data_IF_523667548426
#
_entry.id   IF_523667548426
#
_cell.length_a   1.000
_cell.length_b   1.000
_cell.length_c   1.000
_cell.angle_alpha   90.00
_cell.angle_beta   90.00
_cell.angle_gamma   90.00
#
_symmetry.space_group_name_H-M   'P 1'
#
loop_
_entity.id
_entity.type
_entity.pdbx_description
1 polymer ?
#
# COMPACT_ATOMS: atom_id res chain seq x y z
N UNK A 1 21.11 2.14 -24.18
CA UNK A 1 20.60 1.32 -23.32
C UNK A 1 19.60 0.60 -23.45
N UNK A 2 19.87 -1.16 -23.63
CA UNK A 2 18.71 -1.95 -23.68
C UNK A 2 17.96 -2.20 -22.35
N UNK A 3 16.90 -1.21 -22.58
CA UNK A 3 15.61 -1.39 -21.78
C UNK A 3 14.69 -2.09 -22.63
N UNK A 4 14.66 -3.89 -22.41
CA UNK A 4 13.91 -4.54 -23.05
C UNK A 4 12.48 -4.07 -22.51
N UNK A 5 11.13 -4.80 -23.53
CA UNK A 5 10.47 -4.15 -23.48
C UNK A 5 9.26 -4.73 -22.35
N UNK A 6 9.93 -5.32 -21.70
CA UNK A 6 9.26 -5.22 -19.94
C UNK A 6 10.38 -4.60 -18.67
N UNK A 7 11.01 -3.77 -18.87
CA UNK A 7 12.13 -2.86 -18.07
C UNK A 7 11.25 -1.29 -18.76
N UNK A 8 10.61 -0.62 -17.57
CA UNK A 8 10.42 -0.85 -16.74
C UNK A 8 9.30 -1.97 -15.84
N UNK A 9 9.63 -2.48 -14.80
CA UNK A 9 8.72 -3.65 -14.80
C UNK A 9 7.26 -2.70 -13.50
N UNK A 10 6.17 -2.76 -14.16
CA UNK A 10 5.04 -2.39 -12.74
C UNK A 10 4.88 -3.66 -12.32
N UNK A 11 4.95 -3.33 -11.02
CA UNK A 11 4.63 -4.29 -9.31
C UNK A 11 3.47 -3.49 -9.07
N UNK A 12 2.73 -4.65 -8.48
CA UNK A 12 1.10 -4.56 -7.76
C UNK A 12 1.31 -4.87 -6.58
N UNK A 13 1.42 -3.83 -5.13
CA UNK A 13 1.05 -4.02 -4.11
C UNK A 13 0.59 -5.34 -3.65
N UNK A 14 -0.82 -5.48 -4.36
CA UNK A 14 -1.82 -6.56 -3.98
C UNK A 14 -1.27 -8.26 -4.26
N UNK A 15 -0.42 -8.10 -4.67
CA UNK A 15 0.68 -9.57 -4.93
C UNK A 15 1.33 -10.07 -3.10
N UNK A 16 1.32 -9.12 -2.47
CA UNK A 16 1.77 -8.74 -1.28
C UNK A 16 1.03 -9.02 -0.02
N UNK A 17 0.46 -7.69 -0.11
CA UNK A 17 -1.08 -6.89 0.44
C UNK A 17 -2.38 -6.58 0.26
N UNK A 18 -3.33 -6.78 0.86
CA UNK A 18 -4.52 -6.64 0.42
C UNK A 18 -4.51 -4.54 -0.29
N UNK A 19 -3.66 -4.21 -1.32
CA UNK A 19 -4.16 -2.59 -1.78
C UNK A 19 -3.42 -2.69 -2.90
N UNK A 20 -4.58 -2.47 -3.90
CA UNK A 20 -3.70 -2.11 -5.14
C UNK A 20 -2.98 -1.39 -4.96
N UNK A 21 -1.98 -0.94 -5.41
CA UNK A 21 -1.33 -0.26 -5.69
C UNK A 21 0.68 -0.38 -6.61
N UNK A 22 0.05 0.11 -7.84
CA UNK A 22 1.30 -0.40 -9.00
C UNK A 22 2.06 0.51 -8.79
N UNK A 23 3.41 0.61 -9.19
CA UNK A 23 4.40 0.99 -9.18
C UNK A 23 5.48 0.93 -10.11
N UNK A 24 5.72 1.75 -10.55
CA UNK A 24 6.95 1.00 -12.17
C UNK A 24 8.69 1.02 -11.19
N UNK A 25 9.33 -0.50 -11.18
CA UNK A 25 10.40 -0.45 -10.79
C UNK A 25 11.48 -0.36 -11.84
N UNK A 26 12.56 0.36 -11.60
CA UNK A 26 13.79 0.51 -12.43
C UNK A 26 14.89 -0.06 -11.51
N UNK A 27 15.29 -1.05 -12.08
CA UNK A 27 16.85 -1.39 -11.55
C UNK A 27 18.11 -1.06 -12.58
N UNK A 28 19.11 -0.26 -12.43
CA UNK A 28 20.32 -0.03 -12.85
C UNK A 28 21.65 -0.65 -12.55
N UNK A 29 22.26 -1.36 -13.07
CA UNK A 29 24.09 -1.49 -12.73
C UNK A 29 24.93 -0.56 -13.24
N UNK A 30 25.99 0.00 -12.82
CA UNK A 30 27.53 0.74 -12.94
C UNK A 30 27.99 -0.18 -14.01
N UNK A 31 27.82 0.18 -14.90
CA UNK A 31 28.17 -0.41 -16.39
C UNK A 31 29.45 -1.26 -16.40
N UNK A 32 30.89 -0.46 -15.59
CA UNK A 32 32.18 -1.17 -14.88
C UNK A 32 32.26 -2.13 -14.58
N UNK A 33 30.96 -2.36 -13.30
CA UNK A 33 31.19 -3.41 -12.53
C UNK A 33 30.53 -4.54 -13.22
N UNK A 34 29.61 -4.93 -14.41
CA UNK A 34 29.53 -6.08 -15.55
C UNK A 34 28.33 -6.76 -14.57
N UNK A 35 27.41 -6.40 -13.42
CA UNK A 35 26.93 -6.93 -13.06
C UNK A 35 25.37 -7.40 -13.42
N UNK A 36 25.02 -6.60 -14.43
CA UNK A 36 23.49 -6.64 -15.15
C UNK A 36 23.34 -8.23 -15.36
N UNK A 37 24.53 -9.15 -16.04
CA UNK A 37 24.13 -10.06 -16.47
C UNK A 37 22.59 -10.80 -17.00
N UNK A 38 22.32 -11.72 -16.78
CA UNK A 38 20.58 -12.66 -16.88
C UNK A 38 19.76 -11.69 -15.66
N UNK A 39 19.82 -10.72 -15.10
CA UNK A 39 19.26 -10.06 -14.12
C UNK A 39 17.44 -9.87 -15.04
N UNK A 40 16.92 -10.43 -14.31
CA UNK A 40 15.38 -9.74 -14.57
C UNK A 40 14.47 -9.56 -13.68
N UNK A 41 13.26 -8.68 -13.48
CA UNK A 41 12.25 -8.69 -12.49
C UNK A 41 11.34 -9.39 -12.75
N UNK A 42 10.94 -10.44 -14.18
CA UNK A 42 10.40 -11.37 -14.81
C UNK A 42 10.24 -12.31 -13.48
N UNK A 43 11.24 -12.49 -12.50
CA UNK A 43 11.15 -13.85 -11.67
C UNK A 43 10.68 -13.13 -10.28
N UNK A 44 10.32 -12.20 -10.15
CA UNK A 44 9.41 -11.58 -9.04
C UNK A 44 7.97 -12.66 -8.34
N UNK A 45 7.24 -12.85 -9.50
CA UNK A 45 6.46 -14.02 -9.13
C UNK A 45 6.89 -15.21 -7.64
N UNK A 46 7.95 -15.86 -8.36
CA UNK A 46 8.20 -16.77 -7.81
C UNK A 46 8.83 -16.19 -5.92
N UNK A 47 8.91 -15.40 -6.02
CA UNK A 47 9.06 -14.47 -4.26
C UNK A 47 7.83 -13.36 -3.57
N UNK A 48 6.78 -14.09 -4.25
CA UNK A 48 5.36 -13.85 -3.78
C UNK A 48 5.03 -14.46 -2.49
N UNK A 49 4.42 -14.53 -1.66
CA UNK A 49 3.54 -15.13 -0.22
C UNK A 49 2.85 -15.87 -0.95
N UNK A 50 2.66 -17.07 -0.43
CA UNK A 50 1.83 -17.92 -1.27
C UNK A 50 0.44 -18.09 -0.53
N UNK A 51 0.44 -17.11 0.63
CA UNK A 51 -0.93 -16.53 1.50
C UNK A 51 -0.31 -15.21 2.01
N UNK A 52 -1.51 -14.26 1.56
CA UNK A 52 -1.14 -12.54 1.74
C UNK A 52 -2.18 -12.06 2.69
N UNK A 53 -1.73 -11.27 4.03
CA UNK A 53 -2.91 -10.96 4.74
C UNK A 53 -4.48 -10.75 3.75
N UNK A 54 -5.27 -10.96 4.65
CA UNK A 54 -6.56 -10.11 4.29
C UNK A 54 -6.56 -9.07 4.74
N UNK A 55 -7.45 -8.15 4.54
CA UNK A 55 -8.01 -6.47 4.82
C UNK A 55 -8.53 -6.67 6.59
N UNK A 56 -9.13 -7.94 6.82
CA UNK A 56 -9.21 -8.27 8.48
C UNK A 56 -8.22 -8.14 9.09
N UNK A 57 -7.52 -9.34 8.67
CA UNK A 57 -5.93 -9.18 9.38
C UNK A 57 -4.76 -7.89 9.74
N UNK A 58 -5.17 -6.81 8.92
CA UNK A 58 -4.70 -5.81 9.07
C UNK A 58 -5.19 -5.03 10.41
N UNK A 59 -6.50 -4.96 10.49
CA UNK A 59 -7.38 -4.14 11.05
C UNK A 59 -7.01 -4.29 12.99
N UNK A 60 -7.29 -2.93 13.15
CA UNK A 60 -7.13 -3.39 15.15
C UNK A 60 -8.68 -3.54 15.45
N UNK A 61 -8.37 -3.98 17.09
CA UNK A 61 -9.78 -5.27 17.12
C UNK A 61 -10.74 -4.10 17.76
N UNK A 62 -10.00 -2.81 18.35
CA UNK A 62 -10.85 -1.80 19.08
C UNK A 62 -10.61 -0.50 18.27
N UNK A 63 -10.99 0.33 17.37
CA UNK A 63 -10.92 1.91 16.80
C UNK A 63 -11.70 2.97 17.62
N UNK A 64 -11.27 4.12 17.73
CA UNK A 64 -10.94 5.01 18.96
C UNK A 64 -12.33 5.99 17.80
N UNK A 65 -13.80 6.33 18.34
CA UNK A 65 -14.46 6.80 17.55
C UNK A 65 -14.20 7.56 16.22
N UNK A 66 -13.25 8.45 16.64
CA UNK A 66 -12.79 9.59 15.98
C UNK A 66 -12.13 8.94 14.28
N UNK A 67 -12.40 7.91 14.33
CA UNK A 67 -12.05 7.61 12.81
C UNK A 67 -13.36 7.01 11.67
N UNK A 68 -14.31 6.70 13.04
CA UNK A 68 -16.04 6.77 12.11
C UNK A 68 -15.69 8.01 11.60
N UNK A 69 -16.72 8.04 10.35
CA UNK A 69 -16.62 9.11 9.68
C UNK A 69 -18.16 9.90 10.19
N UNK A 70 -18.40 11.12 10.31
CA UNK A 70 -19.31 12.21 10.38
C UNK A 70 -20.35 12.04 9.81
N UNK A 71 -21.76 11.86 10.27
CA UNK A 71 -22.97 12.02 9.48
C UNK A 71 -22.91 12.64 8.60
N UNK A 72 -22.02 14.26 8.28
CA UNK A 72 -22.31 15.25 7.49
C UNK A 72 -20.72 14.96 6.44
N UNK A 73 -19.68 14.36 7.17
CA UNK A 73 -19.24 13.85 5.92
C UNK A 73 -19.37 12.42 5.36
N UNK A 74 -20.40 11.95 5.63
CA UNK A 74 -20.21 10.29 5.13
C UNK A 74 -21.84 11.36 4.02
N UNK A 75 -22.57 11.91 4.59
CA UNK A 75 -23.22 12.11 4.04
C UNK A 75 -22.76 12.90 2.44
N UNK A 76 -22.32 13.85 2.78
CA UNK A 76 -21.15 14.81 1.69
C UNK A 76 -20.53 13.46 0.76
N UNK A 77 -19.93 12.50 1.05
CA UNK A 77 -19.12 11.74 -0.17
C UNK A 77 -20.19 10.87 -0.62
N UNK A 78 -21.15 10.22 -0.20
CA UNK A 78 -21.99 9.53 -0.30
C UNK A 78 -22.66 10.32 -1.68
N UNK A 79 -23.46 11.34 -1.60
CA UNK A 79 -23.96 12.20 -2.26
C UNK A 79 -23.33 12.61 -3.70
N UNK A 80 -21.86 12.83 -3.21
CA UNK A 80 -20.79 13.29 -4.24
C UNK A 80 -20.88 12.14 -5.20
N UNK A 81 -20.18 10.75 -4.49
CA UNK A 81 -20.43 10.02 -5.47
C UNK A 81 -21.66 9.54 -6.44
N UNK A 82 -22.71 9.37 -6.03
CA UNK A 82 -23.91 9.46 -6.93
C UNK A 82 -24.30 10.37 -8.05
N UNK A 83 -23.55 11.72 -7.98
CA UNK A 83 -23.56 12.74 -8.70
C UNK A 83 -22.88 12.75 -9.59
N UNK A 84 -21.73 12.25 -9.45
CA UNK A 84 -20.77 12.03 -10.75
C UNK A 84 -20.64 10.91 -11.33
N UNK A 85 -21.10 9.46 -10.58
CA UNK A 85 -21.69 7.96 -10.98
C UNK A 85 -22.29 8.44 -12.57
N UNK A 86 -24.20 9.55 -11.67
CA UNK A 86 -24.74 9.74 -13.03
C UNK A 86 -24.53 10.30 -13.83
N UNK A 87 -22.92 11.21 -14.07
CA UNK A 87 -22.47 11.83 -14.97
C UNK A 87 -21.67 11.01 -15.90
N UNK A 88 -22.00 9.37 -15.84
CA UNK A 88 -20.57 8.94 -15.85
C UNK A 88 -19.10 8.87 -15.54
N UNK A 89 -18.69 9.44 -14.91
CA UNK A 89 -17.65 10.05 -14.02
C UNK A 89 -17.04 10.01 -12.47
N UNK A 90 -16.01 9.79 -11.94
CA UNK A 90 -15.87 10.05 -10.91
C UNK A 90 -15.58 8.67 -10.31
N UNK A 91 -14.74 9.15 -9.02
CA UNK A 91 -13.77 7.25 -8.30
C UNK A 91 -14.91 6.94 -7.27
N UNK A 92 -16.16 7.82 -6.97
CA UNK A 92 -16.33 7.95 -5.73
C UNK A 92 -15.80 7.55 -4.88
N UNK A 93 -16.36 6.89 -3.29
CA UNK A 93 -15.41 6.24 -2.29
C UNK A 93 -15.08 4.45 -2.35
N UNK A 94 -14.22 4.06 -1.70
CA UNK A 94 -13.77 2.93 -1.75
C UNK A 94 -14.09 2.20 -0.52
N UNK A 95 -15.08 1.72 -0.44
CA UNK A 95 -15.98 1.09 0.43
C UNK A 95 -15.29 -0.45 0.40
N UNK A 96 -14.43 -1.01 1.47
CA UNK A 96 -14.06 -2.22 1.71
C UNK A 96 -14.57 -2.99 2.74
N UNK A 97 -15.36 -4.37 2.28
CA UNK A 97 -15.82 -5.41 3.57
C UNK A 97 -14.86 -5.92 4.01
N UNK A 98 -14.52 -6.18 4.82
CA UNK A 98 -13.54 -6.39 5.74
C UNK A 98 -13.77 -8.53 5.55
N UNK A 99 -14.84 -8.47 5.94
CA UNK A 99 -15.44 -9.68 6.16
C UNK A 99 -14.84 -10.44 4.72
N UNK A 100 -14.51 -10.32 3.58
CA UNK A 100 -14.25 -10.71 2.17
C UNK A 100 -12.98 -10.94 2.09
N UNK A 101 -12.39 -11.90 2.35
CA UNK A 101 -10.99 -12.28 2.41
C UNK A 101 -10.08 -11.92 0.68
N UNK A 102 -10.66 -12.07 -0.40
CA UNK A 102 -10.56 -11.27 -1.55
C UNK A 102 -10.41 -10.24 -1.58
N UNK A 103 -11.45 -9.01 -0.77
CA UNK A 103 -11.05 -7.47 -0.85
C UNK A 103 -9.74 -7.04 -0.74
N UNK A 104 -9.57 -6.08 -1.89
CA UNK A 104 -8.53 -5.49 -1.79
C UNK A 104 -8.95 -3.87 -2.07
N UNK A 105 -7.81 -2.85 -1.49
CA UNK A 105 -8.15 -1.46 -0.99
C UNK A 105 -7.83 -0.66 -2.34
N UNK A 106 -7.91 -0.04 -2.42
CA UNK A 106 -7.60 1.12 -3.13
C UNK A 106 -6.18 1.95 -3.00
N UNK A 107 -5.50 2.62 -3.52
CA UNK A 107 -4.26 3.26 -3.44
C UNK A 107 -4.05 3.34 -2.47
N UNK A 108 -3.53 3.86 -1.07
CA UNK A 108 -3.75 5.06 -0.07
C UNK A 108 -2.69 6.19 -0.45
N UNK A 109 -3.25 6.87 -0.62
CA UNK A 109 -2.82 8.15 -1.42
C UNK A 109 -2.16 9.25 -0.12
N UNK A 110 -0.91 10.40 -0.17
CA UNK A 110 -0.79 11.10 1.16
C UNK A 110 -1.88 12.00 1.21
N UNK A 111 -2.83 12.00 0.78
CA UNK A 111 -3.81 12.73 0.99
C UNK A 111 -4.88 12.45 1.93
N UNK A 112 -5.09 11.16 2.17
CA UNK A 112 -6.01 10.14 2.96
C UNK A 112 -6.02 10.82 4.16
N UNK A 113 -5.51 12.25 4.65
CA UNK A 113 -5.55 12.42 6.03
C UNK A 113 -7.07 13.57 6.05
N UNK A 114 -7.49 14.27 4.65
CA UNK A 114 -8.59 14.77 4.35
C UNK A 114 -9.96 14.08 4.42
N UNK A 115 -10.36 13.20 3.57
CA UNK A 115 -11.60 12.46 4.15
C UNK A 115 -11.36 11.05 4.40
N UNK A 116 -10.24 10.27 3.74
CA UNK A 116 -9.97 9.38 3.92
C UNK A 116 -11.05 8.60 2.53
N UNK A 117 -11.49 9.01 1.65
CA UNK A 117 -12.36 8.83 0.77
C UNK A 117 -11.75 7.12 -0.22
N UNK A 118 -10.46 7.17 -0.15
CA UNK A 118 -9.80 5.97 -1.06
C UNK A 118 -9.87 4.53 -0.57
N UNK A 119 -10.09 4.81 0.93
CA UNK A 119 -10.43 3.81 1.38
C UNK A 119 -10.70 3.83 3.07
N UNK A 120 -12.38 3.29 2.78
CA UNK A 120 -13.20 3.29 4.10
C UNK A 120 -13.60 1.89 4.29
N UNK A 121 -13.42 1.74 5.44
CA UNK A 121 -13.66 0.00 6.03
C UNK A 121 -15.46 0.33 6.49
N UNK A 122 -15.97 -1.32 5.58
CA UNK A 122 -17.51 -1.26 5.55
C UNK A 122 -17.77 -1.81 7.31
N UNK A 123 -18.61 -0.93 7.87
CA UNK A 123 -19.00 -1.54 9.24
C UNK A 123 -20.89 -2.03 9.59
N UNK A 124 -20.72 -2.61 8.15
CA UNK A 124 -22.65 -3.05 7.97
C UNK A 124 -23.23 -1.64 7.53
N UNK A 125 -22.88 -0.94 6.56
CA UNK A 125 -23.96 -0.06 6.02
C UNK A 125 -24.66 -0.36 4.98
N UNK A 126 -26.26 -0.51 5.30
CA UNK A 126 -27.53 -0.79 4.32
C UNK A 126 -27.36 0.17 3.57
N UNK A 127 -26.69 -0.11 2.25
CA UNK A 127 -27.12 0.65 0.75
C UNK A 127 -28.22 0.89 0.02
N UNK A 128 -29.15 0.03 0.62
CA UNK A 128 -30.88 -0.25 0.07
C UNK A 128 -31.08 1.01 1.15
N UNK A 129 -31.16 0.35 2.56
CA UNK A 129 -31.89 1.39 2.98
C UNK A 129 -31.07 2.94 3.71
N UNK A 130 -29.89 3.30 3.63
CA UNK A 130 -29.35 4.69 3.01
C UNK A 130 -29.69 5.52 1.41
N UNK A 131 -30.34 4.31 0.80
CA UNK A 131 -31.02 5.06 -0.50
C UNK A 131 -32.43 5.47 -0.53
N UNK A 132 -33.06 4.74 0.37
CA UNK A 132 -34.58 5.30 1.12
C UNK A 132 -34.55 6.14 1.87
N UNK A 133 -33.49 5.92 3.20
CA UNK A 133 -33.65 7.08 4.42
C UNK A 133 -32.10 7.36 4.74
N UNK A 134 -31.38 8.09 4.40
CA UNK A 134 -30.25 8.12 4.76
C UNK A 134 -30.01 8.67 5.94
N UNK A 135 -30.83 8.83 6.39
CA UNK A 135 -30.68 9.46 7.95
C UNK A 135 -31.51 8.31 9.12
N UNK A 136 -31.65 7.40 8.32
CA UNK A 136 -32.40 6.34 9.26
C UNK A 136 -30.86 6.05 10.77
N UNK A 137 -31.56 6.65 11.84
CA UNK A 137 -30.57 6.51 12.92
C UNK A 137 -29.85 4.86 13.04
N UNK A 138 -30.76 3.67 12.98
CA UNK A 138 -29.69 2.54 13.26
C UNK A 138 -28.59 2.25 11.38
N UNK A 139 -28.71 2.65 10.91
CA UNK A 139 -27.80 2.78 9.38
C UNK A 139 -26.62 3.76 9.85
N UNK A 140 -27.09 4.79 10.44
CA UNK A 140 -26.42 5.66 10.96
C UNK A 140 -25.10 5.16 11.97
N UNK A 141 -25.38 4.22 12.93
CA UNK A 141 -24.25 3.36 13.61
C UNK A 141 -23.46 2.49 12.52
N UNK A 142 -23.64 2.55 11.58
CA UNK A 142 -22.73 1.83 11.03
C UNK A 142 -22.11 2.12 9.92
N UNK A 143 -22.18 3.72 9.68
CA UNK A 143 -21.28 4.22 9.25
C UNK A 143 -20.07 4.18 8.61
N UNK A 144 -19.40 3.66 7.91
CA UNK A 144 -17.66 3.42 7.44
C UNK A 144 -16.77 4.30 8.14
N UNK A 145 -15.88 3.87 8.40
CA UNK A 145 -14.67 4.27 9.15
C UNK A 145 -13.61 4.33 8.35
N UNK A 146 -12.22 5.76 8.58
CA UNK A 146 -11.22 5.53 8.20
C UNK A 146 -9.94 4.17 8.69
N UNK A 147 -9.23 4.16 8.07
CA UNK A 147 -8.06 3.08 8.64
C UNK A 147 -7.47 4.50 9.97
N UNK A 148 -6.81 3.45 10.52
CA UNK A 148 -5.83 4.47 11.89
C UNK A 148 -4.12 4.30 11.16
N UNK A 149 -3.42 4.97 11.89
CA UNK A 149 -2.38 5.35 11.39
C UNK A 149 -1.77 4.01 11.37
N UNK A 150 -1.93 3.25 12.47
CA UNK A 150 -1.35 1.71 12.37
C UNK A 150 -1.75 1.02 11.55
N UNK A 151 -3.19 0.94 11.22
CA UNK A 151 -3.53 0.46 10.04
C UNK A 151 -3.06 0.80 8.46
N UNK A 152 -2.74 1.44 8.93
CA UNK A 152 -2.04 1.93 7.49
C UNK A 152 -0.08 1.62 7.32
N UNK A 153 0.23 1.25 8.37
CA UNK A 153 1.87 0.99 8.71
C UNK A 153 1.60 -0.87 8.07
N UNK A 154 0.90 -1.51 8.19
CA UNK A 154 0.55 -2.50 8.46
C UNK A 154 -0.03 -2.63 6.75
N UNK A 155 -1.13 -2.00 6.48
CA UNK A 155 -1.29 -2.10 4.71
C UNK A 155 0.22 -1.43 4.03
N UNK A 156 0.78 -0.91 4.42
CA UNK A 156 2.18 -0.79 3.61
C UNK A 156 3.34 -1.78 4.01
N UNK A 157 3.15 -2.51 4.84
CA UNK A 157 3.93 -3.69 5.47
C UNK A 157 5.26 -3.19 6.40
N UNK A 158 5.05 -1.99 6.89
CA UNK A 158 5.61 -1.76 8.15
C UNK A 158 6.31 -1.99 9.13
N UNK A 159 5.00 -3.15 9.07
CA UNK A 159 4.59 -4.37 10.51
C UNK A 159 3.61 -5.50 10.45
N UNK A 160 4.02 -6.00 10.59
CA UNK A 160 3.16 -7.55 10.26
C UNK A 160 1.40 -7.11 11.22
N UNK A 161 0.83 -7.77 10.81
CA UNK A 161 -0.82 -8.20 11.15
C UNK A 161 -0.89 -8.14 12.73
N UNK A 162 0.30 -8.53 13.22
CA UNK A 162 0.35 -9.26 15.02
C UNK A 162 1.14 -8.26 15.89
N UNK A 163 2.07 -7.37 14.53
CA UNK A 163 3.12 -6.51 15.51
C UNK A 163 2.49 -4.67 15.70
N UNK A 164 3.47 -4.83 16.53
CA UNK A 164 3.33 -3.19 17.23
C UNK A 164 4.77 -2.72 17.65
N UNK A 165 5.60 -3.29 16.79
CA UNK A 165 7.36 -2.84 16.78
C UNK A 165 7.34 -1.26 15.89
N UNK A 166 6.43 -1.23 15.29
CA UNK A 166 7.00 -0.14 14.16
C UNK A 166 6.86 1.05 14.96
N UNK A 167 7.57 2.19 15.28
CA UNK A 167 6.66 3.72 15.95
C UNK A 167 6.56 4.42 14.92
N UNK A 168 5.63 5.20 15.46
CA UNK A 168 4.85 6.39 15.00
C UNK A 168 4.65 7.79 15.59
N UNK A 169 6.34 8.12 16.36
CA UNK A 169 5.75 9.50 17.08
C UNK A 169 5.52 10.67 16.23
N UNK A 170 4.68 10.99 15.49
CA UNK A 170 4.18 11.56 14.46
C UNK A 170 2.89 12.28 14.55
N UNK A 171 2.20 12.49 14.39
CA UNK A 171 0.56 13.43 14.42
C UNK A 171 0.05 12.32 12.89
N UNK A 172 -1.20 12.07 13.62
CA UNK A 172 -2.13 11.03 12.34
C UNK A 172 -1.87 11.78 11.31
N UNK A 173 -1.88 13.04 11.26
CA UNK A 173 -1.97 13.94 9.49
C UNK A 173 -0.85 13.24 9.17
N UNK A 174 0.68 13.57 10.03
CA UNK A 174 1.88 13.06 9.16
C UNK A 174 1.86 11.78 8.98
N UNK A 175 1.49 10.59 9.59
CA UNK A 175 1.30 9.59 9.54
C UNK A 175 1.15 9.39 7.81
N UNK A 176 -0.31 9.69 8.22
CA UNK A 176 -1.13 9.78 6.65
C UNK A 176 -0.49 9.94 5.44
N UNK A 177 0.44 11.35 5.41
CA UNK A 177 0.96 11.59 4.75
C UNK A 177 2.17 10.42 4.47
N UNK A 178 2.90 10.73 4.87
CA UNK A 178 3.96 9.87 5.25
C UNK A 178 4.16 8.41 4.78
N UNK A 179 3.24 7.26 5.07
CA UNK A 179 2.68 6.12 4.90
C UNK A 179 1.78 6.46 3.20
N UNK A 180 1.05 7.36 2.84
CA UNK A 180 0.76 7.41 1.62
C UNK A 180 1.77 7.61 0.61
N UNK A 181 2.96 8.26 1.02
CA UNK A 181 3.98 8.59 0.16
C UNK A 181 5.04 7.51 0.06
N UNK A 182 4.86 6.58 0.66
CA UNK A 182 5.68 5.60 1.18
C UNK A 182 5.46 4.64 -0.21
N UNK A 183 6.19 3.18 -0.10
CA UNK A 183 6.22 1.67 -0.57
C UNK A 183 5.92 0.78 0.17
N UNK A 184 5.10 -0.24 -1.26
CA UNK A 184 4.79 -1.71 -0.12
C UNK A 184 5.91 -2.54 -0.02
N UNK A 185 6.35 -2.11 1.11
CA UNK A 185 7.53 -2.99 1.76
C UNK A 185 8.06 -3.86 1.25
N UNK A 186 7.37 -5.33 1.66
CA UNK A 186 7.38 -6.38 0.91
C UNK A 186 7.51 -6.42 -0.46
N UNK A 187 7.20 -5.54 -0.98
CA UNK A 187 7.48 -5.60 -2.68
C UNK A 187 8.47 -5.28 -3.38
N UNK A 188 9.35 -4.18 -2.00
CA UNK A 188 10.63 -3.98 -2.56
C UNK A 188 11.82 -4.09 -1.88
N UNK A 189 11.30 -5.13 -0.64
CA UNK A 189 12.35 -6.18 -0.24
C UNK A 189 12.34 -7.52 -1.07
N UNK A 190 10.88 -7.70 -1.59
CA UNK A 190 11.20 -9.34 -2.93
C UNK A 190 12.54 -8.61 -3.91
N UNK A 191 12.51 -7.78 -4.16
CA UNK A 191 12.92 -6.64 -5.45
C UNK A 191 14.64 -6.82 -5.04
N UNK A 192 14.60 -6.86 -3.41
CA UNK A 192 16.05 -6.50 -3.09
C UNK A 192 16.92 -8.17 -2.89
N UNK A 193 15.52 -9.08 -2.82
CA UNK A 193 16.35 -10.57 -2.50
C UNK A 193 16.57 -10.96 -4.06
N UNK A 194 15.86 -10.39 -5.34
CA UNK A 194 16.63 -10.72 -6.48
C UNK A 194 18.07 -10.02 -6.77
N UNK A 195 17.99 -9.04 -5.85
CA UNK A 195 19.66 -8.65 -6.54
C UNK A 195 20.61 -8.93 -5.22
N UNK A 196 20.44 -9.49 -4.10
CA UNK A 196 20.93 -10.20 -3.36
C UNK A 196 22.60 -10.40 -3.90
N UNK A 197 22.53 -11.41 -4.56
CA UNK A 197 23.98 -11.90 -5.54
C UNK A 197 24.72 -11.06 -5.52
N UNK A 198 24.08 -9.80 -6.70
CA UNK A 198 24.83 -9.15 -7.41
C UNK A 198 25.34 -7.80 -6.22
N UNK A 199 24.65 -7.41 -4.74
CA UNK A 199 25.37 -6.37 -4.42
C UNK A 199 26.24 -7.11 -4.13
N UNK A 200 26.29 -8.03 -3.23
CA UNK A 200 27.47 -9.31 -2.82
C UNK A 200 28.65 -8.96 -3.48
N UNK A 201 28.41 -9.29 -4.77
CA UNK A 201 29.36 -9.36 -5.97
C UNK A 201 30.06 -8.21 -6.23
N UNK A 202 29.18 -6.65 -6.07
CA UNK A 202 29.57 -5.58 -6.09
C UNK A 202 30.56 -5.05 -4.91
N UNK A 203 29.94 -5.34 -3.56
CA UNK A 203 30.67 -5.28 -2.31
C UNK A 203 32.42 -6.14 -2.60
N UNK A 204 32.35 -7.56 -2.91
CA UNK A 204 33.76 -8.25 -3.26
C UNK A 204 34.47 -7.20 -3.83
N UNK A 205 34.18 -6.87 -5.15
CA UNK A 205 34.78 -6.13 -6.47
C UNK A 205 35.44 -5.16 -5.47
N UNK A 206 35.17 -4.06 -4.79
CA UNK A 206 35.36 -2.77 -4.42
C UNK A 206 36.32 -2.68 -3.04
N UNK A 207 35.88 -4.13 -2.47
CA UNK A 207 37.19 -5.07 -1.24
C UNK A 207 38.30 -5.07 -1.85
N UNK A 208 38.47 -5.88 -2.97
CA UNK A 208 39.59 -5.73 -3.73
C UNK A 208 39.96 -5.03 -4.84
N UNK A 209 39.72 -4.15 -5.13
CA UNK A 209 40.18 -2.97 -5.34
C UNK A 209 40.79 -2.03 -4.24
N UNK A 210 40.37 -1.93 -3.17
CA UNK A 210 40.51 -1.00 -1.70
C UNK A 210 41.96 -1.75 -1.72
N UNK A 211 42.13 -3.17 -1.65
CA UNK A 211 43.40 -4.20 -1.08
C UNK A 211 44.43 -3.52 -2.26
N UNK A 212 44.12 -3.65 -3.41
CA UNK A 212 45.13 -3.43 -4.55
C UNK A 212 45.67 -2.06 -4.89
N UNK A 213 44.57 -0.97 -4.61
CA UNK A 213 44.87 0.34 -5.00
C UNK A 213 45.85 1.14 -3.69
N UNK A 214 45.91 -0.01 -2.92
CA UNK A 214 47.01 0.21 -0.82
C UNK A 214 48.39 -0.12 -1.43
N UNK A 215 48.49 -1.00 -2.41
CA UNK A 215 49.61 -1.55 -2.61
C UNK A 215 50.81 -0.71 -3.66
N UNK A 216 50.26 0.28 -4.52
CA UNK A 216 50.82 0.78 -5.15
C UNK A 216 51.31 2.45 -4.53
N UNK A 217 51.49 2.24 -3.04
CA UNK A 217 52.50 3.76 -2.70
C UNK A 217 53.94 3.62 -2.05
#
# INVERSE_FOLDING_TARGET
>A
EDMGPDDPKIIDGKHFLPQHRERIVLVGFRRDLNLKGDFTLRDLPSLYPARRPTVADLLEPAVDAKFILTPVLWKYLYRYAKKHQAKGNGFGFGMVNPLNPDSVTRTLSARYYKDGAEILIDRGWDKALGEKDFDDPQNQQHRPRRLTPRECARLMGFETPQGYSFRIPVSDTQAYRQFGNSVVVPAFAAVAKLLASRISKAVQLRQSEAVNGGRSQ
#
